data_IF_877411519514
#
_entry.id   IF_877411519514
#
_cell.length_a   1.000
_cell.length_b   1.000
_cell.length_c   1.000
_cell.angle_alpha   90.00
_cell.angle_beta   90.00
_cell.angle_gamma   90.00
#
_symmetry.space_group_name_H-M   'P 1'
#
loop_
_entity.id
_entity.type
_entity.pdbx_description
1 polymer ?
#
# COMPACT_ATOMS: atom_id res chain seq x y z
N UNK A 1 33.23 41.52 1.57
CA UNK A 1 32.68 41.57 0.74
C UNK A 1 32.65 40.75 -0.72
N UNK A 2 31.58 39.91 -0.58
CA UNK A 2 30.60 38.84 -1.05
C UNK A 2 30.85 39.09 -2.82
N UNK A 3 31.41 38.20 -3.62
CA UNK A 3 31.60 38.63 -5.03
C UNK A 3 29.75 38.84 -5.68
N UNK A 4 29.69 39.81 -6.22
CA UNK A 4 28.18 39.58 -6.80
C UNK A 4 28.04 38.76 -8.04
N UNK A 5 29.10 38.62 -8.88
CA UNK A 5 28.82 37.44 -9.84
C UNK A 5 28.46 36.52 -10.21
N UNK A 6 28.92 35.89 -8.16
CA UNK A 6 28.56 34.67 -7.69
C UNK A 6 27.36 34.24 -7.47
N UNK A 7 26.68 35.40 -6.88
CA UNK A 7 25.46 34.92 -6.36
C UNK A 7 24.46 35.53 -7.64
N UNK A 8 24.68 35.96 -8.28
CA UNK A 8 23.96 36.03 -9.90
C UNK A 8 24.09 34.69 -10.40
N UNK A 9 25.01 34.54 -10.58
CA UNK A 9 25.35 32.95 -11.20
C UNK A 9 24.52 31.87 -10.63
N UNK A 10 24.13 31.80 -8.96
CA UNK A 10 23.81 30.54 -8.38
C UNK A 10 22.04 31.15 -8.54
N UNK A 11 21.69 32.31 -8.74
CA UNK A 11 20.17 32.72 -8.63
C UNK A 11 19.88 32.18 -10.50
N UNK A 12 20.61 32.56 -11.18
CA UNK A 12 20.60 32.23 -12.66
C UNK A 12 20.00 31.04 -13.13
N UNK A 13 21.17 30.24 -12.13
CA UNK A 13 21.55 28.29 -12.43
C UNK A 13 20.15 27.91 -11.50
N UNK A 14 19.66 28.46 -10.91
CA UNK A 14 18.16 27.63 -9.79
C UNK A 14 17.45 28.64 -10.63
N UNK A 15 17.44 29.25 -11.32
CA UNK A 15 15.84 29.62 -11.84
C UNK A 15 15.76 28.85 -13.17
N UNK A 16 17.08 28.64 -13.97
CA UNK A 16 16.95 27.77 -14.88
C UNK A 16 16.47 26.34 -15.04
N UNK A 17 17.01 25.82 -13.45
CA UNK A 17 16.64 24.49 -13.09
C UNK A 17 15.16 24.56 -12.38
N UNK A 18 14.25 25.46 -11.64
CA UNK A 18 13.44 25.43 -12.13
C UNK A 18 12.13 25.51 -13.21
N UNK A 19 12.47 26.32 -14.28
CA UNK A 19 11.42 26.10 -15.30
C UNK A 19 11.09 24.98 -15.82
N UNK A 20 12.23 24.31 -16.01
CA UNK A 20 12.23 22.51 -16.33
C UNK A 20 11.07 21.81 -15.35
N UNK A 21 11.54 21.97 -14.35
CA UNK A 21 10.59 20.99 -12.92
C UNK A 21 9.13 21.73 -13.15
N UNK A 22 9.05 22.76 -13.23
CA UNK A 22 7.20 23.51 -13.41
C UNK A 22 6.69 23.01 -14.43
N UNK A 23 7.36 22.77 -15.81
CA UNK A 23 6.78 22.47 -16.77
C UNK A 23 6.59 20.86 -16.55
N UNK A 24 7.39 20.05 -16.07
CA UNK A 24 7.40 18.32 -15.88
C UNK A 24 6.02 18.67 -14.79
N UNK A 25 5.87 19.27 -13.62
CA UNK A 25 4.73 19.31 -12.74
C UNK A 25 3.84 19.74 -13.48
N UNK A 26 3.59 20.81 -13.86
CA UNK A 26 2.60 20.77 -14.69
C UNK A 26 2.06 20.09 -15.86
N UNK A 27 2.92 19.38 -16.78
CA UNK A 27 2.30 17.91 -17.74
C UNK A 27 2.19 17.17 -16.78
N UNK A 28 2.79 16.54 -15.33
CA UNK A 28 2.14 15.37 -15.08
C UNK A 28 0.77 15.53 -14.34
N UNK A 29 0.37 16.86 -14.07
CA UNK A 29 -1.40 17.38 -12.89
C UNK A 29 -2.17 17.51 -14.76
N UNK A 30 -1.59 17.71 -15.49
CA UNK A 30 -2.38 17.68 -16.71
C UNK A 30 -2.47 16.21 -17.13
N UNK A 31 -1.64 15.27 -17.12
CA UNK A 31 -1.81 14.02 -17.61
C UNK A 31 -3.19 13.11 -16.51
N UNK A 32 -2.03 13.48 -15.04
CA UNK A 32 -2.92 12.49 -14.09
C UNK A 32 -3.70 13.16 -13.46
N UNK A 33 -3.84 14.87 -13.55
CA UNK A 33 -4.76 15.26 -12.10
C UNK A 33 -6.10 14.51 -12.76
N UNK A 34 -6.48 14.11 -13.88
CA UNK A 34 -8.33 13.64 -14.39
C UNK A 34 -8.37 12.35 -13.34
N UNK A 35 -7.14 11.69 -13.59
CA UNK A 35 -6.92 10.62 -13.00
C UNK A 35 -7.44 10.25 -11.49
N UNK A 36 -6.80 11.13 -10.44
CA UNK A 36 -6.49 11.41 -9.43
C UNK A 36 -7.72 12.36 -8.55
N UNK A 37 -8.48 12.85 -9.74
CA UNK A 37 -9.85 13.45 -9.36
C UNK A 37 -10.86 12.00 -9.46
N UNK A 38 -10.75 11.65 -10.45
CA UNK A 38 -11.42 10.08 -10.63
C UNK A 38 -11.27 9.34 -9.67
N UNK A 39 -10.16 8.73 -9.24
CA UNK A 39 -10.02 7.66 -7.96
C UNK A 39 -10.21 8.43 -6.63
N UNK A 40 -10.41 10.02 -6.11
CA UNK A 40 -10.62 10.32 -5.36
C UNK A 40 -12.52 10.61 -4.91
N UNK A 41 -13.07 10.78 -6.34
CA UNK A 41 -14.22 10.75 -5.80
C UNK A 41 -15.04 9.16 -6.15
N UNK A 42 -14.29 8.20 -6.75
CA UNK A 42 -14.81 6.71 -7.02
C UNK A 42 -14.24 5.96 -6.25
N UNK A 43 -12.77 5.22 -6.55
CA UNK A 43 -12.27 4.23 -5.98
C UNK A 43 -11.92 4.57 -3.98
N UNK A 44 -10.98 5.52 -4.09
CA UNK A 44 -10.92 6.34 -2.70
C UNK A 44 -11.42 6.61 -1.90
N UNK A 45 -13.05 6.93 -2.18
CA UNK A 45 -14.09 7.24 -1.45
C UNK A 45 -15.22 5.66 -1.05
N UNK A 46 -14.41 4.23 -1.49
CA UNK A 46 -14.72 3.55 -1.09
C UNK A 46 -14.16 2.43 0.29
N UNK A 47 -14.93 1.76 0.91
CA UNK A 47 -14.16 1.16 2.35
C UNK A 47 -13.50 0.86 1.98
N UNK A 48 -13.05 0.18 0.60
CA UNK A 48 -11.96 -0.74 0.07
C UNK A 48 -10.91 -0.15 -0.37
N UNK A 49 -10.61 0.91 -1.06
CA UNK A 49 -9.54 0.93 -1.36
C UNK A 49 -8.85 3.22 -0.53
N UNK A 50 -9.77 3.45 -0.06
CA UNK A 50 -9.46 4.64 1.03
C UNK A 50 -7.63 5.11 1.67
N UNK A 51 -6.92 3.82 1.31
CA UNK A 51 -5.52 4.19 1.75
C UNK A 51 -5.19 5.04 0.20
N UNK A 52 -5.19 4.43 -0.54
CA UNK A 52 -4.61 5.42 -2.01
C UNK A 52 -4.07 6.93 -1.76
N UNK A 53 -5.04 7.84 -0.84
CA UNK A 53 -4.60 9.41 -0.90
C UNK A 53 -3.38 9.10 0.12
N UNK A 54 -3.13 8.32 1.37
CA UNK A 54 -2.26 8.42 2.19
C UNK A 54 -0.96 7.70 1.29
N UNK A 55 -1.13 6.48 0.29
CA UNK A 55 0.21 6.12 -0.19
C UNK A 55 0.67 6.74 -1.20
N UNK A 56 -0.58 7.55 -1.98
CA UNK A 56 0.14 9.11 -2.48
C UNK A 56 0.85 9.87 -2.06
N UNK A 57 0.56 10.38 -0.88
CA UNK A 57 1.69 11.23 -0.19
C UNK A 57 2.67 10.62 0.37
N UNK A 58 2.73 9.70 0.95
CA UNK A 58 3.94 8.81 1.65
C UNK A 58 4.70 9.05 0.14
N UNK A 59 4.07 8.12 -1.09
CA UNK A 59 5.15 8.23 -2.46
C UNK A 59 6.04 9.00 -2.80
N UNK A 60 4.70 10.40 -2.50
CA UNK A 60 5.36 12.05 -2.61
C UNK A 60 6.72 12.19 -2.15
N UNK A 61 6.29 12.08 -0.39
CA UNK A 61 7.68 12.35 0.73
C UNK A 61 8.85 11.42 0.34
N UNK A 62 8.50 10.41 -0.16
CA UNK A 62 9.64 9.46 0.32
C UNK A 62 10.38 9.65 -1.32
N UNK A 63 10.07 10.39 -2.44
CA UNK A 63 10.62 10.89 -3.66
C UNK A 63 10.80 12.00 -3.17
N UNK A 64 10.74 12.96 -2.58
CA UNK A 64 11.33 14.14 -2.03
C UNK A 64 12.53 14.00 -1.31
N UNK A 65 12.40 12.77 -0.21
CA UNK A 65 13.57 12.17 0.86
C UNK A 65 14.64 11.99 -0.27
N UNK A 66 14.50 11.52 -0.95
CA UNK A 66 15.60 10.97 -2.07
C UNK A 66 15.93 12.00 -3.25
N UNK A 67 15.41 13.20 -3.26
CA UNK A 67 15.94 14.03 -4.40
C UNK A 67 17.53 14.60 -3.92
N UNK A 68 17.86 14.68 -2.86
CA UNK A 68 19.57 14.89 -2.86
C UNK A 68 20.56 13.77 -3.33
N UNK A 69 20.13 12.59 -3.43
CA UNK A 69 20.91 11.72 -3.91
C UNK A 69 20.34 11.52 -5.64
N UNK A 70 19.54 11.73 -6.00
CA UNK A 70 19.19 12.11 -7.35
C UNK A 70 19.73 13.38 -7.92
N UNK A 71 19.78 14.52 -7.56
CA UNK A 71 20.86 15.40 -7.95
C UNK A 71 22.35 15.21 -7.84
N UNK A 72 22.86 14.55 -6.93
CA UNK A 72 23.95 14.12 -6.72
C UNK A 72 24.59 13.14 -7.20
N UNK A 73 23.81 12.42 -8.24
CA UNK A 73 24.35 11.58 -9.13
C UNK A 73 24.36 12.24 -10.83
N UNK A 74 24.67 13.05 -10.58
CA UNK A 74 25.23 14.34 -11.92
C UNK A 74 23.73 13.76 -13.26
N UNK A 75 23.92 14.90 -14.39
CA UNK A 75 23.14 14.70 -15.37
C UNK A 75 23.75 13.64 -16.52
N UNK A 76 24.91 13.70 -16.62
CA UNK A 76 25.58 12.53 -17.27
C UNK A 76 25.20 11.24 -17.40
N UNK A 77 24.50 10.58 -16.10
CA UNK A 77 24.08 9.30 -16.42
C UNK A 77 22.71 9.02 -17.04
N UNK A 78 22.56 9.99 -17.55
CA UNK A 78 21.40 9.65 -18.47
C UNK A 78 21.21 8.95 -19.70
N UNK A 79 20.02 8.20 -19.85
CA UNK A 79 19.88 7.01 -20.86
C UNK A 79 18.56 7.99 -21.90
N UNK A 80 18.80 8.97 -22.88
CA UNK A 80 17.72 9.35 -23.50
C UNK A 80 16.32 8.51 -24.21
N UNK A 81 17.38 7.86 -24.93
CA UNK A 81 16.74 6.97 -25.59
C UNK A 81 15.88 5.51 -24.84
N UNK A 82 16.20 4.92 -23.88
CA UNK A 82 15.23 4.60 -22.98
C UNK A 82 14.62 4.90 -22.30
N UNK A 83 14.84 6.30 -22.07
CA UNK A 83 13.73 6.76 -21.04
C UNK A 83 13.10 7.22 -21.81
N UNK A 84 13.11 7.58 -23.13
CA UNK A 84 12.07 8.07 -23.80
C UNK A 84 11.24 6.75 -24.14
N UNK A 85 11.29 5.81 -24.64
CA UNK A 85 11.14 4.87 -24.76
C UNK A 85 9.94 4.02 -23.56
N UNK A 86 11.02 3.80 -22.75
CA UNK A 86 9.54 3.56 -21.51
C UNK A 86 8.47 4.70 -20.91
N UNK A 87 9.08 6.24 -21.28
CA UNK A 87 7.85 7.22 -21.49
C UNK A 87 6.84 6.99 -22.29
N UNK A 88 7.83 6.30 -23.61
CA UNK A 88 6.45 7.26 -24.43
C UNK A 88 5.25 5.12 -24.21
N UNK A 89 5.80 4.47 -23.79
CA UNK A 89 5.14 3.04 -23.51
C UNK A 89 4.28 3.34 -22.52
N UNK A 90 4.61 4.19 -21.46
CA UNK A 90 3.78 4.98 -20.05
C UNK A 90 2.72 5.54 -20.83
N UNK A 91 3.05 6.27 -21.50
CA UNK A 91 1.91 7.42 -22.10
C UNK A 91 1.08 6.26 -22.99
N UNK A 92 1.39 5.28 -23.93
CA UNK A 92 0.44 3.99 -24.39
C UNK A 92 -0.40 4.02 -23.68
N UNK A 93 0.15 3.23 -22.35
CA UNK A 93 -1.32 2.33 -21.73
C UNK A 93 -1.86 3.54 -20.74
N UNK A 94 -1.56 4.65 -20.69
CA UNK A 94 -2.05 5.91 -19.85
C UNK A 94 -3.38 5.88 -20.68
N UNK A 95 -3.15 6.31 -22.51
CA UNK A 95 -4.07 6.63 -23.76
C UNK A 95 -5.55 5.26 -23.47
N UNK A 96 -4.43 4.06 -23.56
CA UNK A 96 -4.92 3.22 -23.68
C UNK A 96 -6.11 2.74 -22.34
N UNK A 97 -6.00 2.94 -21.63
CA UNK A 97 -5.73 2.69 -20.09
C UNK A 97 -7.48 3.85 -20.17
N UNK A 98 -7.26 5.20 -20.23
CA UNK A 98 -8.56 6.28 -20.17
C UNK A 98 -9.28 6.09 -20.97
N UNK A 99 -8.67 5.64 -22.69
CA UNK A 99 -10.09 5.18 -23.46
C UNK A 99 -11.18 3.73 -23.24
N UNK A 100 -10.40 3.08 -22.60
CA UNK A 100 -11.20 1.93 -22.68
C UNK A 100 -11.73 1.95 -20.97
N UNK A 101 -11.72 2.75 -20.60
CA UNK A 101 -11.71 3.21 -18.82
C UNK A 101 -11.64 1.79 -18.15
N UNK A 102 -10.57 1.31 -18.67
CA UNK A 102 -9.30 0.58 -17.37
C UNK A 102 -8.47 1.50 -16.23
N UNK A 103 -9.69 1.86 -15.20
CA UNK A 103 -8.59 2.36 -14.38
C UNK A 103 -7.30 1.60 -13.55
N UNK A 104 -7.01 0.49 -14.33
CA UNK A 104 -5.59 -0.51 -13.49
C UNK A 104 -4.98 0.10 -14.44
N UNK A 105 -4.74 0.33 -15.34
CA UNK A 105 -3.71 0.89 -16.56
C UNK A 105 -3.57 2.13 -16.58
N UNK A 106 -4.56 3.03 -16.01
CA UNK A 106 -4.23 4.45 -16.14
C UNK A 106 -3.78 5.04 -15.22
N UNK A 107 -4.07 4.30 -13.61
CA UNK A 107 -3.60 4.55 -12.35
C UNK A 107 -1.93 3.87 -12.86
N UNK A 108 -1.64 2.65 -13.11
CA UNK A 108 -0.53 1.95 -13.46
C UNK A 108 0.54 2.66 -14.35
N UNK A 109 0.25 3.60 -15.30
CA UNK A 109 0.93 4.34 -16.31
C UNK A 109 1.50 5.52 -15.58
N UNK A 110 1.66 5.91 -14.61
CA UNK A 110 2.20 7.23 -13.72
C UNK A 110 3.30 6.48 -13.89
N UNK A 111 3.50 4.86 -13.16
CA UNK A 111 5.00 4.36 -12.93
C UNK A 111 5.76 4.07 -14.10
N UNK A 112 5.17 3.95 -15.14
CA UNK A 112 6.04 3.94 -16.21
C UNK A 112 6.13 5.57 -16.74
N UNK A 113 5.48 6.38 -16.35
CA UNK A 113 6.13 7.80 -16.93
C UNK A 113 6.99 8.27 -16.06
N UNK A 114 6.64 7.63 -14.40
CA UNK A 114 8.16 8.63 -13.83
C UNK A 114 8.94 7.72 -13.97
N UNK A 115 9.50 6.02 -14.01
CA UNK A 115 10.60 5.40 -14.35
C UNK A 115 11.10 6.09 -15.71
N UNK A 116 10.65 6.08 -16.54
CA UNK A 116 10.82 6.55 -18.29
C UNK A 116 11.42 8.23 -18.00
N UNK A 117 10.99 8.95 -17.78
CA UNK A 117 11.22 10.63 -17.17
C UNK A 117 12.88 10.35 -15.91
N UNK A 118 13.19 9.54 -14.88
CA UNK A 118 13.90 9.21 -14.03
C UNK A 118 14.94 8.28 -15.49
N UNK A 119 14.86 7.48 -15.99
CA UNK A 119 15.77 6.90 -16.78
C UNK A 119 16.51 8.05 -17.66
N UNK A 120 15.36 8.70 -18.28
CA UNK A 120 15.88 9.82 -19.20
C UNK A 120 17.00 10.67 -18.35
N UNK A 121 16.68 11.66 -17.33
CA UNK A 121 17.56 12.49 -16.71
C UNK A 121 18.72 11.77 -15.87
N UNK A 122 18.52 11.03 -15.33
CA UNK A 122 19.20 9.53 -14.35
C UNK A 122 19.86 8.24 -14.85
N UNK A 123 19.43 8.32 -15.68
CA UNK A 123 19.61 6.58 -16.26
C UNK A 123 19.01 5.70 -14.82
N UNK A 124 19.78 4.51 -15.45
CA UNK A 124 18.95 3.34 -14.63
C UNK A 124 19.71 3.17 -12.89
N UNK A 125 20.54 3.79 -12.66
CA UNK A 125 21.35 4.74 -11.47
C UNK A 125 19.95 5.31 -10.86
N UNK A 126 19.31 6.20 -11.47
CA UNK A 126 18.69 7.16 -10.85
C UNK A 126 17.01 6.10 -10.18
N UNK A 127 16.73 5.21 -11.38
CA UNK A 127 15.62 4.12 -11.07
C UNK A 127 16.28 3.22 -9.67
N UNK A 128 17.41 2.55 -9.60
CA UNK A 128 17.77 2.40 -8.25
C UNK A 128 17.56 2.98 -6.83
N UNK A 129 17.58 4.62 -7.37
CA UNK A 129 17.52 5.44 -6.22
C UNK A 129 16.08 4.93 -5.68
N UNK A 130 14.91 5.44 -6.77
CA UNK A 130 13.51 5.74 -6.40
C UNK A 130 12.73 4.39 -6.33
N UNK A 131 13.60 3.36 -6.57
CA UNK A 131 12.81 1.50 -6.80
C UNK A 131 11.86 1.76 -5.66
N UNK A 132 12.13 2.12 -4.13
CA UNK A 132 11.23 1.58 -3.07
C UNK A 132 9.85 2.64 -3.48
N UNK A 133 10.20 4.34 -3.64
CA UNK A 133 9.03 4.73 -3.77
C UNK A 133 8.38 4.32 -5.01
N UNK A 134 8.56 3.73 -5.93
CA UNK A 134 7.92 3.65 -7.32
C UNK A 134 7.46 2.23 -6.81
N UNK A 135 7.60 0.80 -6.33
CA UNK A 135 6.96 -0.16 -6.01
C UNK A 135 6.06 0.66 -4.46
N UNK A 136 6.24 1.22 -3.70
CA UNK A 136 5.28 1.62 -2.80
C UNK A 136 4.19 2.40 -3.65
N UNK A 137 4.02 2.98 -4.70
CA UNK A 137 2.83 3.46 -5.36
C UNK A 137 2.36 2.52 -5.97
N UNK A 138 2.87 0.65 -6.06
CA UNK A 138 1.95 -0.05 -7.24
C UNK A 138 0.81 -0.41 -5.95
N UNK A 139 0.78 0.19 -4.71
CA UNK A 139 -0.50 -0.30 -3.59
C UNK A 139 -1.33 0.39 -3.64
N UNK A 140 -1.23 1.93 -4.71
CA UNK A 140 -1.99 2.93 -4.96
C UNK A 140 -3.19 2.44 -6.11
N UNK A 141 -2.66 1.65 -7.05
CA UNK A 141 -3.35 1.33 -8.26
C UNK A 141 -4.26 0.51 -7.61
N UNK A 142 -5.79 0.86 -8.72
CA UNK A 142 -6.62 0.02 -8.13
C UNK A 142 -6.44 -1.14 -8.98
N UNK A 143 -6.45 -2.66 -8.27
CA UNK A 143 -6.67 -3.53 -9.05
C UNK A 143 -7.32 -4.19 -9.45
N UNK A 144 -7.50 -5.31 -10.72
CA UNK A 144 -8.74 -5.78 -11.19
C UNK A 144 -9.44 -6.24 -9.69
N UNK A 145 -10.98 -6.21 -10.10
CA UNK A 145 -11.98 -6.73 -9.09
C UNK A 145 -11.97 -8.59 -9.61
N UNK A 146 -11.75 -8.64 -10.54
CA UNK A 146 -11.12 -10.36 -10.77
C UNK A 146 -9.92 -10.79 -9.72
N UNK A 147 -8.89 -10.14 -9.98
CA UNK A 147 -7.56 -10.60 -9.46
C UNK A 147 -7.73 -10.76 -8.40
N UNK A 148 -7.95 -9.31 -7.50
CA UNK A 148 -8.68 -9.18 -5.57
C UNK A 148 -9.00 -10.65 -5.82
N UNK A 149 -10.59 -10.23 -6.38
CA UNK A 149 -11.60 -11.95 -6.14
C UNK A 149 -10.64 -13.33 -6.33
N UNK A 150 -9.76 -13.04 -7.25
CA UNK A 150 -8.59 -14.27 -6.82
C UNK A 150 -8.04 -14.48 -6.16
N UNK A 151 -7.26 -13.67 -5.63
CA UNK A 151 -6.37 -13.92 -4.45
C UNK A 151 -7.21 -13.62 -2.70
N UNK A 152 -8.02 -12.96 -2.85
CA UNK A 152 -9.05 -12.42 -1.33
C UNK A 152 -10.00 -13.55 -1.08
N UNK A 153 -10.89 -14.19 -2.35
CA UNK A 153 -11.57 -15.23 -2.36
C UNK A 153 -11.29 -16.45 -1.82
N UNK A 154 -10.27 -17.57 -1.83
CA UNK A 154 -9.91 -18.14 -0.91
C UNK A 154 -9.54 -17.78 0.67
N UNK A 155 -8.78 -16.70 0.25
CA UNK A 155 -8.38 -16.32 1.86
C UNK A 155 -9.47 -15.91 2.84
N UNK A 156 -10.34 -15.47 2.06
CA UNK A 156 -12.10 -15.19 2.62
C UNK A 156 -12.82 -16.63 3.14
N UNK A 157 -12.66 -17.94 2.33
CA UNK A 157 -13.14 -19.44 2.33
C UNK A 157 -12.41 -19.49 3.75
N UNK A 158 -10.87 -19.15 4.09
CA UNK A 158 -10.13 -19.68 4.54
C UNK A 158 -10.52 -19.31 5.84
N UNK A 159 -10.79 -17.82 6.60
CA UNK A 159 -11.16 -17.13 6.97
C UNK A 159 -12.37 -17.83 7.81
N UNK A 160 -13.59 -17.60 6.91
CA UNK A 160 -14.95 -18.01 7.19
C UNK A 160 -14.87 -19.48 7.98
N UNK A 161 -14.32 -20.40 7.03
CA UNK A 161 -14.12 -21.79 7.70
C UNK A 161 -13.29 -21.85 9.34
N UNK A 162 -12.91 -21.21 9.54
CA UNK A 162 -11.44 -21.20 10.71
C UNK A 162 -12.56 -20.59 11.67
N UNK A 163 -13.18 -19.02 11.32
CA UNK A 163 -14.25 -18.73 12.66
C UNK A 163 -15.40 -19.35 12.51
N UNK A 164 -15.89 -19.99 11.70
CA UNK A 164 -17.40 -20.56 12.11
C UNK A 164 -16.88 -22.15 13.00
N UNK A 165 -15.49 -22.30 12.92
CA UNK A 165 -15.52 -23.96 13.40
C UNK A 165 -15.06 -23.39 15.05
N UNK A 166 -14.40 -22.44 15.07
CA UNK A 166 -14.36 -21.81 16.46
C UNK A 166 -15.20 -21.08 17.10
N UNK A 167 -16.37 -20.43 16.57
CA UNK A 167 -17.73 -20.12 17.22
C UNK A 167 -18.28 -21.44 17.39
N UNK A 168 -18.48 -22.55 16.88
CA UNK A 168 -19.00 -24.05 16.91
C UNK A 168 -18.38 -24.74 18.38
N UNK A 169 -17.21 -24.34 18.26
CA UNK A 169 -16.78 -25.35 19.54
C UNK A 169 -16.80 -24.43 20.44
N UNK A 170 -16.81 -23.08 20.84
CA UNK A 170 -17.02 -22.03 21.74
C UNK A 170 -18.72 -22.59 21.71
N UNK A 171 -19.59 -23.22 21.50
CA UNK A 171 -21.30 -23.41 22.01
C UNK A 171 -22.06 -22.79 21.20
N UNK A 172 -21.59 -21.69 20.28
CA UNK A 172 -22.41 -21.02 19.02
C UNK A 172 -23.34 -21.32 18.52
N UNK A 173 -24.08 -21.20 18.25
CA UNK A 173 -24.78 -21.73 16.94
C UNK A 173 -25.04 -21.30 15.45
N UNK A 174 -23.72 -21.21 15.18
CA UNK A 174 -23.18 -20.77 13.61
C UNK A 174 -23.04 -21.80 12.68
N UNK A 175 -23.53 -21.73 11.41
CA UNK A 175 -23.42 -22.18 10.31
C UNK A 175 -22.55 -21.52 9.34
N UNK A 176 -22.41 -22.18 7.85
CA UNK A 176 -21.53 -21.38 7.08
C UNK A 176 -21.88 -21.81 6.12
N UNK A 177 -22.07 -21.17 4.73
CA UNK A 177 -22.15 -21.43 3.17
C UNK A 177 -21.54 -20.38 2.35
N UNK A 178 -20.39 -21.20 2.12
CA UNK A 178 -19.40 -20.66 1.68
C UNK A 178 -18.35 -19.70 2.64
N UNK A 179 -18.28 -17.97 1.56
CA UNK A 179 -18.21 -16.94 2.61
C UNK A 179 -19.53 -16.74 3.26
N UNK A 180 -20.50 -16.99 3.79
CA UNK A 180 -21.58 -16.41 4.37
C UNK A 180 -21.52 -17.56 6.16
N UNK A 181 -21.86 -16.42 6.71
CA UNK A 181 -21.60 -16.91 8.35
C UNK A 181 -23.30 -16.88 8.60
N UNK A 182 -24.17 -18.03 9.15
CA UNK A 182 -25.26 -17.76 9.83
C UNK A 182 -25.40 -17.95 11.53
N UNK A 183 -26.01 -17.36 11.47
CA UNK A 183 -25.61 -17.15 13.48
C UNK A 183 -27.51 -17.21 14.26
N UNK A 184 -27.73 -17.73 14.91
CA UNK A 184 -28.90 -17.57 15.05
C UNK A 184 -30.00 -17.02 13.31
N UNK A 185 -30.70 -16.23 14.00
CA UNK A 185 -31.46 -15.94 12.74
C UNK A 185 -30.65 -14.49 11.60
N UNK A 186 -29.48 -14.60 11.97
CA UNK A 186 -28.47 -13.24 11.27
C UNK A 186 -27.75 -13.87 10.53
N UNK A 187 -27.34 -13.35 8.90
CA UNK A 187 -26.80 -13.75 8.47
C UNK A 187 -25.46 -12.78 7.98
N UNK A 188 -24.21 -12.72 8.10
CA UNK A 188 -23.31 -11.98 8.03
C UNK A 188 -22.59 -12.39 6.54
N UNK A 189 -21.88 -11.61 5.78
CA UNK A 189 -21.14 -12.05 4.76
C UNK A 189 -20.02 -11.42 5.43
N UNK A 190 -19.06 -12.67 5.24
CA UNK A 190 -17.49 -12.25 5.73
C UNK A 190 -16.71 -11.63 4.39
N UNK A 191 -17.27 -11.29 3.31
CA UNK A 191 -16.71 -10.50 2.19
C UNK A 191 -16.59 -9.11 3.02
N UNK A 192 -17.99 -8.53 3.77
CA UNK A 192 -17.97 -6.86 4.11
C UNK A 192 -17.13 -7.08 5.09
N UNK A 193 -17.45 -8.21 6.29
CA UNK A 193 -16.74 -8.01 7.40
C UNK A 193 -14.90 -8.31 7.44
N UNK A 194 -14.49 -8.53 5.71
CA UNK A 194 -13.13 -8.27 5.35
C UNK A 194 -12.96 -7.29 4.29
N UNK A 195 -14.38 -6.59 3.72
CA UNK A 195 -13.73 -5.55 3.29
C UNK A 195 -12.69 -4.47 3.95
N UNK A 196 -12.55 -4.63 4.65
CA UNK A 196 -11.48 -3.77 5.13
C UNK A 196 -10.23 -4.37 5.53
N UNK A 197 -10.08 -5.37 4.59
CA UNK A 197 -8.48 -6.31 3.95
C UNK A 197 -7.84 -5.65 3.50
N UNK A 198 -8.49 -4.01 3.16
CA UNK A 198 -7.11 -3.50 2.26
C UNK A 198 -6.14 -2.93 3.59
N UNK A 199 -6.86 -2.67 5.00
CA UNK A 199 -6.22 -2.56 5.81
C UNK A 199 -5.01 -3.59 6.15
N UNK A 200 -4.83 -4.95 5.36
CA UNK A 200 -4.09 -5.64 5.22
C UNK A 200 -2.43 -4.82 4.25
N UNK A 201 -3.18 -4.72 3.34
CA UNK A 201 -2.43 -4.04 2.72
C UNK A 201 -2.05 -2.72 2.82
N UNK A 202 -2.19 -2.01 3.50
CA UNK A 202 -1.43 -0.86 4.58
C UNK A 202 -1.02 -0.59 5.47
N UNK A 203 -0.99 -2.42 6.41
CA UNK A 203 0.10 -2.55 7.21
C UNK A 203 0.95 -3.09 6.61
N UNK A 204 0.78 -3.59 5.57
CA UNK A 204 2.01 -4.30 5.04
C UNK A 204 2.59 -3.42 4.05
N UNK A 205 2.29 -2.61 3.86
CA UNK A 205 2.70 -1.37 3.19
C UNK A 205 3.37 -0.45 4.22
N UNK A 206 2.42 0.15 5.42
CA UNK A 206 3.13 0.80 6.30
C UNK A 206 4.07 -0.04 6.97
N UNK A 207 4.20 -1.59 6.91
CA UNK A 207 5.37 -2.20 7.71
C UNK A 207 6.67 -2.00 6.90
N UNK A 208 6.47 -2.52 5.73
CA UNK A 208 7.59 -1.59 4.87
C UNK A 208 8.35 -0.49 4.67
N UNK A 209 7.31 0.30 4.59
CA UNK A 209 7.71 1.80 5.04
C UNK A 209 8.44 2.27 6.20
N UNK A 210 7.74 1.29 7.21
CA UNK A 210 8.51 1.43 8.79
C UNK A 210 9.93 0.61 8.53
N UNK A 211 10.15 -0.54 7.95
CA UNK A 211 10.93 -1.06 7.61
C UNK A 211 12.13 -0.49 7.13
N UNK A 212 11.89 0.55 6.04
CA UNK A 212 12.45 1.31 4.96
C UNK A 212 13.14 2.54 5.84
N UNK A 213 12.39 2.86 6.78
CA UNK A 213 12.75 4.66 7.43
C UNK A 213 13.56 4.57 8.73
N UNK A 214 13.13 2.98 8.82
CA UNK A 214 13.98 2.76 10.66
C UNK A 214 15.54 2.10 10.37
N UNK A 215 15.60 1.03 9.17
CA UNK A 215 17.01 0.78 8.90
C UNK A 215 17.43 0.06 10.13
N UNK A 216 16.85 -0.34 11.19
CA UNK A 216 17.66 -0.83 12.32
C UNK A 216 17.60 -2.39 11.85
N UNK A 217 19.04 -3.08 12.14
CA UNK A 217 19.02 -4.73 12.57
C UNK A 217 18.92 -5.69 11.07
N UNK A 218 19.34 -5.68 10.23
CA UNK A 218 19.93 -7.22 9.47
C UNK A 218 18.88 -7.34 8.59
N UNK A 219 18.61 -7.68 7.23
CA UNK A 219 18.31 -7.87 6.07
C UNK A 219 17.58 -9.02 6.72
N UNK A 220 18.06 -10.03 6.93
CA UNK A 220 16.81 -11.21 7.59
C UNK A 220 15.43 -11.20 8.44
N UNK A 221 16.21 -10.29 9.65
CA UNK A 221 14.87 -10.33 10.62
C UNK A 221 13.84 -9.57 9.64
N UNK A 222 13.95 -8.25 9.19
CA UNK A 222 13.12 -7.57 8.06
C UNK A 222 12.38 -8.71 7.49
N UNK A 223 12.93 -9.26 6.60
CA UNK A 223 12.71 -10.55 6.02
C UNK A 223 11.88 -11.34 6.61
N UNK A 224 11.98 -11.99 7.59
CA UNK A 224 11.48 -12.78 8.68
C UNK A 224 9.98 -11.87 9.28
N UNK A 225 9.51 -10.84 9.63
CA UNK A 225 8.89 -10.03 9.83
C UNK A 225 7.76 -9.88 8.29
N UNK A 226 8.59 -9.51 7.64
CA UNK A 226 7.58 -9.27 5.97
C UNK A 226 6.96 -10.84 5.91
N UNK A 227 7.83 -11.87 6.43
CA UNK A 227 6.51 -12.64 6.09
C UNK A 227 5.96 -13.27 7.33
N UNK A 228 6.41 -12.99 8.46
CA UNK A 228 5.32 -12.97 9.46
C UNK A 228 3.74 -11.78 9.26
N UNK A 229 3.99 -10.84 8.42
CA UNK A 229 2.70 -9.86 8.40
C UNK A 229 1.76 -10.75 7.86
N UNK A 230 1.61 -11.35 6.88
CA UNK A 230 0.87 -12.48 6.13
C UNK A 230 -0.06 -13.20 7.30
N UNK A 231 0.42 -14.21 7.60
CA UNK A 231 0.09 -14.78 8.97
C UNK A 231 -0.71 -14.13 10.03
N UNK A 232 -0.03 -13.22 10.68
CA UNK A 232 -0.42 -12.26 12.00
C UNK A 232 -1.57 -11.83 11.48
N UNK A 233 -1.79 -10.88 9.93
CA UNK A 233 -3.43 -10.12 9.68
C UNK A 233 -4.49 -11.14 9.35
N UNK A 234 -3.93 -12.67 8.84
CA UNK A 234 -4.97 -13.23 8.57
C UNK A 234 -5.36 -13.80 10.13
N UNK A 235 -4.86 -14.10 10.64
CA UNK A 235 -5.14 -14.45 12.51
C UNK A 235 -6.26 -13.15 12.90
N UNK A 236 -5.57 -11.99 12.92
CA UNK A 236 -6.77 -10.63 12.95
C UNK A 236 -7.52 -10.57 12.70
N UNK A 237 -7.91 -11.01 10.96
CA UNK A 237 -9.09 -10.52 10.16
C UNK A 237 -10.09 -12.13 11.01
N UNK A 238 -9.21 -12.99 11.45
CA UNK A 238 -10.45 -14.41 11.88
C UNK A 238 -11.05 -13.85 13.40
N UNK A 239 -10.65 -13.07 14.18
CA UNK A 239 -10.68 -12.65 14.99
C UNK A 239 -11.36 -11.30 14.83
N UNK A 240 -11.46 -10.50 14.22
CA UNK A 240 -12.14 -9.55 13.90
C UNK A 240 -13.78 -10.12 13.28
N UNK A 241 -13.88 -11.18 12.36
CA UNK A 241 -14.79 -11.99 11.94
C UNK A 241 -15.52 -12.18 13.56
N UNK A 242 -14.67 -13.01 13.97
CA UNK A 242 -15.39 -13.89 15.55
C UNK A 242 -15.92 -12.31 16.00
N UNK A 243 -15.60 -11.42 16.45
CA UNK A 243 -15.82 -10.14 17.16
C UNK A 243 -17.31 -9.98 16.55
N UNK A 244 -17.01 -9.65 15.34
CA UNK A 244 -18.46 -9.25 14.65
C UNK A 244 -19.46 -9.95 14.83
N UNK A 245 -19.49 -11.49 14.62
CA UNK A 245 -20.43 -12.26 14.69
C UNK A 245 -21.04 -12.37 16.55
N UNK A 246 -20.53 -12.21 17.26
CA UNK A 246 -20.31 -12.34 18.96
C UNK A 246 -21.26 -11.04 18.75
N UNK A 247 -21.04 -9.54 18.30
CA UNK A 247 -21.72 -8.41 18.50
C UNK A 247 -22.91 -8.85 17.52
N UNK A 248 -23.44 -8.91 16.39
CA UNK A 248 -24.27 -9.15 15.84
C UNK A 248 -25.13 -10.53 16.48
N UNK A 249 -24.65 -11.63 17.39
CA UNK A 249 -25.51 -12.27 18.07
C UNK A 249 -26.09 -11.93 18.90
N UNK A 250 -25.17 -11.31 20.25
CA UNK A 250 -25.60 -10.67 21.40
C UNK A 250 -26.37 -9.34 21.53
N UNK A 251 -26.50 -8.41 20.28
CA UNK A 251 -26.53 -7.02 20.14
C UNK A 251 -27.34 -7.04 19.16
N UNK A 252 -27.88 -7.49 18.11
CA UNK A 252 -28.50 -7.61 16.89
C UNK A 252 -27.83 -7.08 15.98
N UNK A 253 -28.74 -7.15 14.44
CA UNK A 253 -28.08 -6.78 13.29
C UNK A 253 -27.54 -5.43 13.11
N UNK A 254 -28.17 -4.61 13.80
CA UNK A 254 -27.86 -3.02 13.71
C UNK A 254 -26.73 -2.36 14.34
N UNK A 255 -26.47 -3.41 15.33
CA UNK A 255 -25.19 -3.14 16.31
C UNK A 255 -23.81 -3.80 15.04
N UNK A 256 -24.21 -4.98 15.00
CA UNK A 256 -23.19 -5.47 14.06
C UNK A 256 -22.79 -4.83 12.76
N UNK A 257 -23.88 -4.30 12.33
CA UNK A 257 -23.75 -2.97 10.90
C UNK A 257 -22.47 -1.84 11.13
N UNK A 258 -23.21 -1.21 12.87
CA UNK A 258 -22.95 -0.19 13.41
C UNK A 258 -21.29 -0.08 13.73
N UNK A 259 -20.75 -1.41 14.32
CA UNK A 259 -19.32 -1.94 14.82
C UNK A 259 -18.64 -2.05 13.77
N UNK A 260 -19.00 -2.91 12.10
CA UNK A 260 -18.60 -2.87 10.97
C UNK A 260 -18.06 -1.36 10.01
N UNK A 261 -18.77 -0.51 10.62
CA UNK A 261 -18.31 1.16 10.30
C UNK A 261 -17.43 2.09 11.14
N UNK A 262 -17.81 1.62 12.48
CA UNK A 262 -17.09 2.33 13.12
C UNK A 262 -16.33 1.89 14.20
N UNK A 263 -16.15 0.40 14.59
CA UNK A 263 -15.22 0.16 15.20
C UNK A 263 -14.51 -1.34 15.09
N UNK A 264 -14.61 -1.70 13.85
CA UNK A 264 -13.85 -2.89 12.85
C UNK A 264 -12.53 -2.50 13.25
N UNK A 265 -12.14 -1.28 12.66
CA UNK A 265 -10.76 -0.76 12.05
C UNK A 265 -10.37 -1.07 13.77
N UNK A 266 -10.29 -0.29 14.95
CA UNK A 266 -9.91 -0.31 16.03
C UNK A 266 -9.13 -1.69 16.98
N UNK A 267 -10.88 -2.49 16.13
CA UNK A 267 -10.15 -4.04 17.13
C UNK A 267 -9.29 -4.93 15.84
N UNK A 268 -9.13 -4.65 14.91
CA UNK A 268 -8.20 -5.09 13.51
C UNK A 268 -6.78 -4.28 14.04
N UNK A 269 -6.56 -3.11 14.84
CA UNK A 269 -5.39 -2.90 14.84
C UNK A 269 -4.85 -3.12 15.98
N UNK A 270 -5.86 -3.13 17.20
CA UNK A 270 -5.41 -3.44 18.59
C UNK A 270 -4.79 -4.85 18.29
N UNK A 271 -5.42 -6.13 18.15
CA UNK A 271 -5.35 -7.19 17.92
C UNK A 271 -3.42 -7.11 16.68
N UNK A 272 -3.34 -6.37 15.88
CA UNK A 272 -2.23 -6.68 14.91
C UNK A 272 -1.33 -6.24 15.79
N UNK A 273 -1.47 -4.88 16.67
CA UNK A 273 -0.19 -4.08 17.62
C UNK A 273 0.07 -5.54 18.31
N UNK A 274 -0.89 -6.10 19.21
CA UNK A 274 -0.21 -7.06 20.30
C UNK A 274 0.14 -8.56 19.51
N UNK A 275 -0.11 -8.63 18.36
CA UNK A 275 0.77 -9.95 17.68
C UNK A 275 1.80 -9.84 17.20
N UNK A 276 2.00 -8.54 16.91
CA UNK A 276 3.44 -7.92 16.13
C UNK A 276 4.18 -7.83 17.40
N UNK A 277 3.39 -6.76 18.77
CA UNK A 277 4.68 -7.19 19.87
C UNK A 277 5.10 -7.94 20.41
N UNK A 278 4.02 -9.48 20.56
CA UNK A 278 4.12 -10.68 20.88
C UNK A 278 5.32 -11.56 20.36
N UNK A 279 5.06 -11.40 18.74
CA UNK A 279 6.20 -12.18 17.83
C UNK A 279 7.39 -11.31 17.85
N UNK A 280 8.02 -9.85 17.78
CA UNK A 280 8.85 -9.22 18.20
C UNK A 280 9.80 -9.70 19.26
N UNK A 281 9.13 -9.54 20.42
CA UNK A 281 9.62 -10.58 21.84
C UNK A 281 10.00 -11.86 21.81
N UNK A 282 9.36 -12.40 20.81
CA UNK A 282 9.62 -14.01 20.60
C UNK A 282 10.66 -14.29 19.75
N UNK A 283 10.92 -13.20 18.94
CA UNK A 283 11.96 -12.96 17.97
C UNK A 283 13.54 -12.72 18.43
N UNK A 284 13.05 -11.53 19.48
CA UNK A 284 14.35 -11.34 20.24
C UNK A 284 15.05 -11.86 21.23
N UNK A 285 13.96 -12.84 22.24
CA UNK A 285 14.39 -13.96 22.81
C UNK A 285 15.38 -15.42 22.14
N UNK A 286 14.29 -15.85 20.74
CA UNK A 286 15.29 -16.55 20.36
C UNK A 286 16.23 -15.96 19.39
N UNK A 287 16.85 -15.02 18.73
CA UNK A 287 18.14 -14.30 18.14
C UNK A 287 19.37 -14.44 19.43
N UNK A 288 18.60 -13.69 20.52
CA UNK A 288 19.61 -13.57 21.58
C UNK A 288 20.03 -15.04 22.13
N UNK A 289 19.02 -16.06 22.07
CA UNK A 289 19.36 -17.55 22.82
C UNK A 289 20.53 -17.93 21.58
N UNK A 290 20.55 -18.04 20.14
CA UNK A 290 21.03 -18.00 19.07
C UNK A 290 22.81 -17.29 19.38
N UNK A 291 22.78 -15.88 19.53
CA UNK A 291 24.27 -15.63 19.51
C UNK A 291 24.63 -16.10 20.86
N UNK A 292 24.16 -16.24 21.82
CA UNK A 292 24.27 -17.17 22.80
C UNK A 292 24.87 -18.44 22.81
N UNK A 293 24.16 -19.66 22.03
CA UNK A 293 25.20 -20.67 21.31
C UNK A 293 26.15 -20.06 20.34
N UNK A 294 26.82 -19.84 19.64
CA UNK A 294 27.57 -18.88 18.67
C UNK A 294 28.83 -18.56 18.91
#
# INVERSE_FOLDING_TARGET
MTNPGRQDLVATLLAEARTPLGLLVLGWLALFGPTYYSLATTVWASDEQGHGPIIMAVSIWLLWRRRELLINLGSNVGRPVWGGVVFALGWLVYLIGRSQFIGFAEAGAQLLVLAGLVIFFKGFRGLNVIKFPLFFMLFMIPLPPDLVGAVTGPLKAAVSAVASQALYSLGYPVARSGVILSVGQYQLLVADACAGLNSMFTLEALGLLYMNIVNHVGFARNMALAVLIVPISFIANIVRVMVLVLVTYHFGDAAGQGFMHGFAGMVLFLVALVLILSVDKVLDIAFRRWEARS
#
